data_IF_751375273328
#
_entry.id   IF_751375273328
#
_cell.length_a   1.000
_cell.length_b   1.000
_cell.length_c   1.000
_cell.angle_alpha   90.00
_cell.angle_beta   90.00
_cell.angle_gamma   90.00
#
_symmetry.space_group_name_H-M   'P 1'
#
loop_
_entity.id
_entity.type
_entity.pdbx_description
1 polymer ?
#
# COMPACT_ATOMS: atom_id res chain seq x y z
N UNK A 1 -21.98 16.86 3.52
CA UNK A 1 -21.62 14.93 4.12
C UNK A 1 -22.91 14.56 4.52
N UNK A 2 -22.91 12.94 3.44
CA UNK A 2 -23.74 12.43 3.84
C UNK A 2 -23.17 10.88 4.72
N UNK A 3 -23.78 9.77 5.81
CA UNK A 3 -23.76 8.93 5.96
C UNK A 3 -22.64 8.00 5.35
N UNK A 4 -23.46 7.70 3.76
CA UNK A 4 -22.74 7.16 3.10
C UNK A 4 -21.23 7.59 3.08
N UNK A 5 -21.03 8.39 2.56
CA UNK A 5 -19.57 9.56 2.54
C UNK A 5 -18.41 9.52 3.57
N UNK A 6 -19.06 9.71 4.90
CA UNK A 6 -18.79 9.37 6.09
C UNK A 6 -18.00 8.48 6.34
N UNK A 7 -18.97 7.15 5.64
CA UNK A 7 -18.60 5.82 6.02
C UNK A 7 -17.52 5.36 5.67
N UNK A 8 -17.47 5.74 4.27
CA UNK A 8 -16.44 5.47 2.96
C UNK A 8 -15.00 6.49 3.56
N UNK A 9 -14.88 7.43 3.70
CA UNK A 9 -13.89 8.36 4.52
C UNK A 9 -13.37 7.55 5.76
N UNK A 10 -14.16 6.96 6.27
CA UNK A 10 -13.59 6.25 7.64
C UNK A 10 -12.81 4.46 6.79
N UNK A 11 -13.62 4.01 6.13
CA UNK A 11 -13.06 2.68 5.87
C UNK A 11 -11.29 3.12 4.94
N UNK A 12 -11.59 3.95 4.10
CA UNK A 12 -10.26 4.57 3.23
C UNK A 12 -9.35 4.79 4.29
N UNK A 13 -9.56 5.22 5.31
CA UNK A 13 -8.47 5.57 6.40
C UNK A 13 -8.24 3.97 7.12
N UNK A 14 -8.95 3.37 7.22
CA UNK A 14 -8.82 2.02 8.04
C UNK A 14 -8.21 1.35 6.82
N UNK A 15 -7.96 1.32 5.41
CA UNK A 15 -7.68 0.62 4.57
C UNK A 15 -5.99 1.58 4.13
N UNK A 16 -5.55 2.43 4.72
CA UNK A 16 -4.75 3.15 4.26
C UNK A 16 -3.56 2.88 5.36
N UNK A 17 -4.15 2.76 6.72
CA UNK A 17 -3.57 2.34 7.78
C UNK A 17 -3.04 0.47 8.07
N UNK A 18 -3.75 -0.18 7.54
CA UNK A 18 -3.42 -1.71 6.90
C UNK A 18 -2.70 -1.70 6.00
N UNK A 19 -2.28 -0.53 4.96
CA UNK A 19 -1.06 -0.69 3.76
C UNK A 19 -0.02 -0.41 4.76
N UNK A 20 -0.20 0.79 5.37
CA UNK A 20 0.97 1.13 6.21
C UNK A 20 1.64 -0.14 7.22
N UNK A 21 0.46 -0.48 7.78
CA UNK A 21 0.93 -1.73 8.76
C UNK A 21 1.83 -2.82 8.18
N UNK A 22 0.99 -3.07 6.91
CA UNK A 22 1.86 -4.45 5.75
C UNK A 22 3.14 -3.84 5.61
N UNK A 23 3.47 -3.16 5.14
CA UNK A 23 4.42 -2.52 4.77
C UNK A 23 5.19 -2.30 5.75
N UNK A 24 5.22 -2.13 7.36
CA UNK A 24 6.19 -1.97 8.17
C UNK A 24 6.51 -3.22 8.66
N UNK A 25 5.53 -3.99 8.20
CA UNK A 25 5.71 -5.71 9.38
C UNK A 25 6.58 -6.43 8.27
N UNK A 26 6.17 -6.26 7.19
CA UNK A 26 7.24 -7.01 6.11
C UNK A 26 8.37 -6.37 6.36
N UNK A 27 8.85 -4.94 6.21
CA UNK A 27 10.08 -4.64 6.17
C UNK A 27 11.04 -4.47 7.72
N UNK A 28 10.06 -4.59 8.91
CA UNK A 28 10.94 -5.01 10.34
C UNK A 28 11.13 -6.23 10.40
N UNK A 29 10.84 -7.37 9.62
CA UNK A 29 10.10 -9.09 9.61
C UNK A 29 11.82 -9.40 8.85
N UNK A 30 12.37 -8.67 7.92
CA UNK A 30 13.27 -8.57 7.34
C UNK A 30 14.51 -7.89 8.06
N UNK A 31 14.20 -6.85 8.31
CA UNK A 31 15.42 -6.18 9.01
C UNK A 31 15.86 -7.06 10.02
N UNK A 32 15.18 -7.66 11.06
CA UNK A 32 15.11 -8.71 12.21
C UNK A 32 15.44 -10.63 11.86
N UNK A 33 15.56 -10.48 10.68
CA UNK A 33 15.74 -11.86 10.14
C UNK A 33 14.49 -12.87 10.95
N UNK A 34 13.61 -12.11 11.13
CA UNK A 34 12.30 -13.16 11.42
C UNK A 34 11.65 -14.07 10.81
N UNK A 35 11.86 -15.99 11.33
CA UNK A 35 11.12 -16.96 10.11
C UNK A 35 9.13 -16.41 10.24
N UNK A 36 9.04 -16.76 8.94
CA UNK A 36 7.37 -16.18 8.92
C UNK A 36 7.06 -17.61 7.55
N UNK A 37 5.63 -17.56 8.07
CA UNK A 37 4.95 -18.96 7.91
C UNK A 37 4.03 -17.99 6.24
N UNK A 38 4.33 -18.80 4.94
CA UNK A 38 3.35 -18.20 4.16
C UNK A 38 2.00 -18.40 4.18
N UNK A 39 1.46 -17.31 4.07
CA UNK A 39 -0.06 -17.06 3.92
C UNK A 39 -0.38 -17.61 2.47
N UNK A 40 0.02 -17.46 1.28
CA UNK A 40 -0.08 -18.60 0.05
C UNK A 40 0.77 -19.59 0.16
N UNK A 41 0.21 -20.65 0.01
CA UNK A 41 1.31 -21.85 -0.35
C UNK A 41 1.58 -21.54 -1.77
N UNK A 42 3.27 -21.76 -1.74
CA UNK A 42 4.05 -21.67 -3.05
C UNK A 42 5.13 -22.65 -3.43
N UNK A 43 4.34 -23.39 -4.83
CA UNK A 43 5.61 -24.23 -4.97
C UNK A 43 6.69 -23.78 -5.96
N UNK A 44 6.67 -22.54 -5.84
CA UNK A 44 8.35 -22.32 -6.74
C UNK A 44 9.49 -22.12 -5.49
N UNK A 45 10.57 -22.54 -6.13
CA UNK A 45 11.82 -22.01 -5.36
C UNK A 45 12.17 -20.74 -4.99
N UNK A 46 11.41 -20.20 -4.17
CA UNK A 46 11.45 -18.20 -3.71
C UNK A 46 12.13 -18.30 -2.26
N UNK A 47 13.34 -17.53 -2.04
CA UNK A 47 13.57 -17.03 -1.07
C UNK A 47 12.38 -17.04 0.20
N UNK A 48 12.88 -16.88 1.19
CA UNK A 48 11.69 -16.34 2.71
C UNK A 48 11.45 -14.78 2.62
N UNK A 49 12.39 -14.25 1.91
CA UNK A 49 12.69 -12.34 1.91
C UNK A 49 10.87 -12.48 0.52
N UNK A 50 11.29 -13.35 -0.30
CA UNK A 50 10.34 -13.00 -1.58
C UNK A 50 9.20 -13.65 -1.25
N UNK A 51 8.65 -14.37 -0.74
CA UNK A 51 7.62 -15.38 -0.28
C UNK A 51 6.83 -13.75 0.63
N UNK A 52 7.60 -13.42 2.01
CA UNK A 52 7.01 -12.67 2.48
C UNK A 52 6.61 -11.67 1.71
N UNK A 53 7.58 -10.84 0.76
CA UNK A 53 6.65 -9.62 0.12
C UNK A 53 5.71 -9.77 -0.97
N UNK A 54 5.93 -10.99 -1.73
CA UNK A 54 4.61 -11.59 -2.30
C UNK A 54 2.77 -11.71 -1.46
N UNK A 55 3.18 -11.85 -0.09
CA UNK A 55 1.75 -12.09 0.10
C UNK A 55 1.63 -11.06 0.94
N UNK A 56 2.36 -9.53 1.06
CA UNK A 56 1.91 -8.61 1.73
C UNK A 56 1.82 -7.77 0.26
N UNK A 57 2.45 -8.21 -0.73
CA UNK A 57 1.77 -7.38 -2.24
C UNK A 57 0.19 -7.62 -2.21
N UNK A 58 -0.16 -8.95 -2.35
CA UNK A 58 -1.33 -9.34 -2.65
C UNK A 58 -2.74 -8.38 -1.51
N UNK A 59 -1.71 -8.64 -0.41
CA UNK A 59 -2.63 -8.29 0.19
C UNK A 59 -2.83 -6.34 0.37
N UNK A 60 -2.05 -5.77 -0.19
CA UNK A 60 -1.78 -4.38 -0.57
C UNK A 60 -2.67 -3.73 -1.91
N UNK A 61 -1.94 -4.70 -2.81
CA UNK A 61 -3.26 -4.73 -3.76
C UNK A 61 -4.74 -4.83 -3.33
N UNK A 62 -5.29 -5.36 -2.71
CA UNK A 62 -6.42 -6.04 -2.98
C UNK A 62 -6.72 -4.44 -1.97
N UNK A 63 -6.13 -4.30 -0.83
CA UNK A 63 -6.99 -2.89 -0.51
C UNK A 63 -6.81 -1.78 -1.09
N UNK A 64 -5.99 -1.25 -2.54
CA UNK A 64 -5.95 -0.52 -3.05
C UNK A 64 -7.40 -0.50 -4.67
N UNK A 65 -7.38 -1.90 -4.54
CA UNK A 65 -8.84 -2.20 -5.36
C UNK A 65 -9.81 -2.09 -4.71
N UNK A 66 -9.84 -2.10 -3.91
CA UNK A 66 -11.37 -2.02 -2.45
C UNK A 66 -11.52 0.17 -2.52
N UNK A 67 -10.00 0.35 -2.57
CA UNK A 67 -10.03 2.09 -2.28
C UNK A 67 -10.65 2.74 -3.65
N UNK A 68 -9.87 1.95 -4.27
CA UNK A 68 -10.45 2.49 -5.98
C UNK A 68 -12.35 2.22 -6.20
N UNK A 69 -12.32 1.32 -6.30
CA UNK A 69 -14.23 0.84 -6.06
C UNK A 69 -14.54 1.64 -5.49
N UNK A 70 -14.52 1.97 -4.19
CA UNK A 70 -15.37 2.43 -3.31
C UNK A 70 -15.55 3.77 -3.26
N UNK A 71 -13.91 5.05 -3.75
CA UNK A 71 -14.28 6.22 -4.71
C UNK A 71 -14.71 6.31 -5.36
N UNK A 72 -15.16 5.41 -6.44
CA UNK A 72 -15.89 5.64 -7.74
C UNK A 72 -17.49 5.16 -7.09
N UNK A 73 -18.08 4.18 -5.94
CA UNK A 73 -19.09 4.29 -5.49
C UNK A 73 -20.34 5.53 -4.75
N UNK A 74 -19.01 6.47 -4.26
CA UNK A 74 -19.65 7.46 -3.21
C UNK A 74 -19.24 8.76 -3.78
N UNK A 75 -18.56 9.11 -4.63
CA UNK A 75 -18.31 10.42 -5.46
C UNK A 75 -19.82 10.65 -5.97
N UNK A 76 -20.32 11.61 -6.19
CA UNK A 76 -21.14 12.36 -6.58
C UNK A 76 -20.73 12.83 -8.22
N UNK A 77 -19.31 13.03 -8.42
CA UNK A 77 -19.35 13.20 -9.71
C UNK A 77 -18.23 11.98 -9.99
N UNK A 78 -18.45 12.22 -11.74
CA UNK A 78 -17.60 11.01 -12.35
C UNK A 78 -15.88 11.40 -12.15
N UNK A 79 -15.21 11.10 -11.62
CA UNK A 79 -13.27 11.57 -11.20
C UNK A 79 -13.08 10.83 -12.40
N UNK A 80 -11.85 10.98 -13.02
CA UNK A 80 -10.93 9.82 -14.11
C UNK A 80 -10.21 9.34 -13.14
N UNK A 81 -8.97 8.41 -13.12
CA UNK A 81 -7.84 7.83 -12.84
C UNK A 81 -7.13 9.49 -12.49
N UNK A 82 -6.80 9.65 -13.46
CA UNK A 82 -5.90 11.03 -13.08
C UNK A 82 -6.35 12.34 -12.42
N UNK A 83 -7.80 12.18 -12.31
CA UNK A 83 -8.21 13.39 -11.79
C UNK A 83 -7.97 12.93 -9.86
N UNK A 84 -8.16 11.46 -9.44
CA UNK A 84 -8.01 10.98 -8.43
C UNK A 84 -6.59 11.45 -8.28
N UNK A 85 -5.56 11.24 -8.54
CA UNK A 85 -4.62 10.83 -8.50
C UNK A 85 -3.95 12.46 -8.55
N UNK A 86 -4.44 13.23 -9.05
CA UNK A 86 -4.41 14.78 -8.87
C UNK A 86 -4.57 15.28 -7.46
N UNK A 87 -5.24 14.79 -6.38
CA UNK A 87 -5.61 14.93 -5.69
C UNK A 87 -4.40 14.78 -4.46
N UNK A 88 -3.76 13.74 -4.97
CA UNK A 88 -2.20 13.46 -3.83
C UNK A 88 -1.87 14.93 -3.12
N UNK A 89 -2.00 14.25 -2.18
CA UNK A 89 -1.62 15.14 -0.92
C UNK A 89 0.05 14.25 0.08
N UNK A 90 1.62 14.96 -0.43
CA UNK A 90 2.21 14.18 -0.11
C UNK A 90 2.59 14.20 1.33
N UNK A 91 2.39 15.33 2.00
CA UNK A 91 2.28 14.86 4.07
C UNK A 91 1.67 13.90 4.57
N UNK A 92 0.41 12.65 3.65
CA UNK A 92 -0.18 11.84 4.18
C UNK A 92 0.78 10.54 3.41
N UNK A 93 1.93 10.54 2.75
CA UNK A 93 2.86 9.80 2.37
C UNK A 93 3.93 9.93 3.31
N UNK A 94 4.40 10.51 4.41
CA UNK A 94 5.32 10.43 5.31
C UNK A 94 5.59 9.04 5.31
N UNK A 95 4.35 8.52 6.29
CA UNK A 95 4.30 7.04 6.99
C UNK A 95 4.81 5.92 5.94
N UNK A 96 4.14 6.05 4.95
CA UNK A 96 5.21 5.37 3.53
C UNK A 96 6.24 5.21 3.02
N UNK A 97 6.68 6.35 2.82
CA UNK A 97 8.20 7.27 3.18
C UNK A 97 9.13 6.44 3.73
N UNK A 98 8.54 6.82 4.99
CA UNK A 98 9.53 6.29 6.23
C UNK A 98 9.93 4.60 5.99
N UNK A 99 8.82 4.06 5.56
CA UNK A 99 8.71 2.58 5.43
C UNK A 99 9.39 2.11 4.36
N UNK A 100 9.21 3.01 3.13
CA UNK A 100 10.09 2.52 2.19
C UNK A 100 11.53 2.71 2.20
N UNK A 101 11.77 3.69 3.25
CA UNK A 101 13.27 4.05 3.16
C UNK A 101 14.02 2.77 4.41
N UNK A 102 13.46 2.04 4.97
CA UNK A 102 13.31 0.74 5.59
C UNK A 102 13.57 -0.10 4.41
N UNK A 103 12.92 -0.40 3.37
CA UNK A 103 13.03 -1.19 2.77
C UNK A 103 13.90 -1.19 1.49
N UNK A 104 14.38 -0.13 1.17
CA UNK A 104 15.30 0.69 0.78
C UNK A 104 16.93 0.05 1.08
N UNK A 105 16.69 -0.39 2.58
CA UNK A 105 17.89 -0.71 3.09
C UNK A 105 18.55 -2.11 3.33
N UNK A 106 17.59 -2.66 3.43
CA UNK A 106 16.85 -3.81 3.31
C UNK A 106 17.69 -4.62 2.23
N UNK A 107 16.92 -3.85 1.43
CA UNK A 107 17.64 -4.18 -0.68
C UNK A 107 18.89 -4.04 -0.42
N UNK A 108 19.58 -2.95 0.08
CA UNK A 108 21.02 -2.41 0.16
C UNK A 108 21.90 -3.63 0.79
N UNK A 109 21.20 -4.50 1.61
CA UNK A 109 21.99 -5.67 2.73
C UNK A 109 21.43 -6.44 1.95
N UNK A 110 20.71 -7.07 1.30
CA UNK A 110 20.02 -8.12 0.95
C UNK A 110 22.05 -8.87 0.01
N UNK A 111 21.95 -9.85 0.68
CA UNK A 111 23.21 -10.68 0.33
C UNK A 111 23.16 -10.94 -1.37
N UNK A 112 22.21 -11.91 -1.38
CA UNK A 112 21.50 -12.26 -2.95
C UNK A 112 21.23 -11.38 -4.10
N UNK A 113 21.86 -11.33 -5.05
CA UNK A 113 21.43 -10.41 -5.73
C UNK A 113 19.88 -10.17 -6.22
N UNK A 114 19.08 -11.63 -6.35
CA UNK A 114 17.56 -11.42 -7.03
C UNK A 114 16.95 -11.07 -5.66
N UNK A 115 17.17 -10.95 -4.49
CA UNK A 115 16.44 -10.20 -3.37
C UNK A 115 16.50 -9.21 -3.19
N UNK A 116 18.03 -8.31 -3.88
CA UNK A 116 18.08 -6.92 -4.09
C UNK A 116 16.87 -6.28 -4.93
N UNK A 117 16.66 -6.71 -6.16
CA UNK A 117 15.93 -6.61 -7.41
C UNK A 117 14.31 -6.32 -6.37
N UNK A 118 14.24 -7.68 -6.16
CA UNK A 118 12.73 -7.77 -5.36
C UNK A 118 12.43 -7.13 -4.46
N UNK A 119 13.21 -6.73 -3.37
CA UNK A 119 12.90 -5.90 -2.91
C UNK A 119 12.39 -4.60 -2.84
N UNK A 120 13.25 -4.20 -3.99
CA UNK A 120 13.17 -2.47 -4.58
C UNK A 120 12.13 -2.27 -5.30
N UNK A 121 11.50 -3.26 -5.94
CA UNK A 121 10.38 -3.63 -6.90
C UNK A 121 9.11 -3.86 -6.19
N UNK A 122 9.11 -4.53 -4.92
CA UNK A 122 8.41 -4.39 -3.59
C UNK A 122 8.00 -2.93 -3.42
N UNK A 123 9.16 -2.39 -3.21
CA UNK A 123 8.97 -0.93 -2.46
C UNK A 123 8.38 0.23 -3.28
N UNK A 124 8.40 0.48 -4.79
CA UNK A 124 8.44 0.86 -5.84
C UNK A 124 6.68 0.76 -5.72
N UNK A 125 6.30 -0.76 -5.80
CA UNK A 125 4.76 -0.76 -5.68
C UNK A 125 3.99 -0.59 -4.30
N UNK A 126 4.78 -0.45 -3.33
CA UNK A 126 4.41 -0.36 -2.28
C UNK A 126 3.84 1.29 -1.90
N UNK A 127 4.86 1.98 -2.88
CA UNK A 127 4.63 3.63 -2.54
C UNK A 127 4.10 3.71 -3.82
N UNK A 128 3.92 3.38 -4.69
CA UNK A 128 2.47 3.61 -6.06
C UNK A 128 1.23 3.39 -5.43
N UNK A 129 0.76 2.18 -4.78
CA UNK A 129 -0.36 1.75 -3.98
C UNK A 129 -0.72 2.71 -3.38
N UNK A 130 0.16 3.16 -2.27
CA UNK A 130 0.40 4.16 -1.12
C UNK A 130 -0.24 5.73 -1.85
N UNK A 131 0.05 5.63 -2.70
CA UNK A 131 -0.19 7.19 -3.31
C UNK A 131 -1.48 6.99 -3.69
N UNK A 132 -2.06 6.20 -4.75
CA UNK A 132 -3.17 5.96 -5.17
C UNK A 132 -4.33 5.60 -4.08
N UNK A 133 -4.20 5.13 -2.82
CA UNK A 133 -5.06 5.14 -1.49
C UNK A 133 -5.21 6.54 -0.88
N UNK A 134 -3.96 6.96 -0.89
CA UNK A 134 -4.25 8.50 -0.22
C UNK A 134 -5.34 9.34 -1.26
N UNK A 135 -4.64 9.11 -2.67
CA UNK A 135 -5.58 9.88 -3.43
C UNK A 135 -6.71 9.98 -3.54
N UNK A 136 -7.13 8.83 -3.53
CA UNK A 136 -9.02 8.22 -3.47
C UNK A 136 -9.40 8.86 -1.69
N UNK A 137 -8.62 8.62 -0.80
CA UNK A 137 -9.19 9.19 0.47
C UNK A 137 -9.18 10.98 0.43
N UNK A 138 -8.60 11.69 -0.56
CA UNK A 138 -8.55 12.97 -0.65
C UNK A 138 -9.83 13.38 -1.29
N UNK A 139 -9.77 12.43 -2.28
CA UNK A 139 -10.82 12.62 -3.26
C UNK A 139 -12.28 12.59 -2.74
N UNK A 140 -12.46 11.65 -2.40
CA UNK A 140 -13.84 11.22 -1.54
C UNK A 140 -14.22 12.57 -0.70
N UNK A 141 -12.98 12.62 0.28
CA UNK A 141 -12.90 13.94 1.36
C UNK A 141 -13.58 15.20 0.84
N UNK A 142 -12.76 15.81 -0.20
CA UNK A 142 -13.22 17.21 -1.37
C UNK A 142 -14.51 16.67 -1.75
N UNK A 143 -14.99 16.21 -2.24
CA UNK A 143 -16.55 15.64 -3.17
C UNK A 143 -17.39 15.45 -1.85
N UNK A 144 -17.05 15.39 -0.73
CA UNK A 144 -18.03 15.17 0.52
C UNK A 144 -17.83 16.51 1.40
N UNK A 145 -16.89 17.71 0.69
CA UNK A 145 -17.03 18.97 1.51
C UNK A 145 -17.74 19.98 0.58
N UNK A 146 -17.27 19.43 -1.01
CA UNK A 146 -18.65 20.19 -1.48
C UNK A 146 -19.80 20.35 -1.46
#
# INVERSE_FOLDING_TARGET
MTASKKGAIILLWILNIINILAGAVSQFKILFKKDIDSIIPINAPLSVNQILMVNFLVLIIICVLISVILTYLVTDIAYSPIEILQNFSPLFLIPSAVVSLVGIFNAVRAEIFSDKIWLIAGVIVYLAVSIIEISCLITVKEDAED
#
